data_IF_886833767236
#
_entry.id   IF_886833767236
#
_cell.length_a   1.000
_cell.length_b   1.000
_cell.length_c   1.000
_cell.angle_alpha   90.00
_cell.angle_beta   90.00
_cell.angle_gamma   90.00
#
_symmetry.space_group_name_H-M   'P 1'
#
loop_
_entity.id
_entity.type
_entity.pdbx_description
1 polymer ?
2 polymer ?
3 water ?
#
# COMPACT_ATOMS: atom_id res chain seq x y z
N UNK A 1 12.87 -5.27 -16.23
CA UNK A 1 12.18 -6.28 -15.43
C UNK A 1 11.38 -5.56 -14.33
N UNK A 2 10.10 -5.92 -14.13
CA UNK A 2 9.29 -5.40 -13.00
C UNK A 2 10.07 -5.60 -11.71
N UNK A 3 10.20 -4.54 -10.90
CA UNK A 3 10.95 -4.60 -9.68
C UNK A 3 10.22 -5.42 -8.61
N UNK A 4 10.90 -5.96 -7.64
CA UNK A 4 10.40 -6.68 -6.50
C UNK A 4 10.76 -5.89 -5.27
N UNK A 5 9.82 -5.65 -4.38
CA UNK A 5 10.13 -5.05 -3.09
C UNK A 5 9.59 -5.91 -1.99
N UNK A 6 10.02 -5.68 -0.78
CA UNK A 6 9.57 -6.43 0.36
C UNK A 6 9.23 -5.52 1.51
N UNK A 7 8.33 -5.99 2.35
CA UNK A 7 8.07 -5.49 3.70
C UNK A 7 8.32 -6.59 4.73
N UNK A 8 9.03 -6.29 5.78
CA UNK A 8 9.13 -7.18 6.95
C UNK A 8 8.09 -6.70 7.92
N UNK A 9 7.04 -7.44 8.17
CA UNK A 9 5.91 -7.06 9.00
C UNK A 9 6.17 -7.39 10.45
N UNK A 10 5.79 -6.53 11.38
CA UNK A 10 5.84 -6.84 12.80
C UNK A 10 4.49 -6.54 13.45
N UNK A 11 4.23 -7.18 14.57
CA UNK A 11 2.95 -7.10 15.29
C UNK A 11 3.25 -6.70 16.72
N UNK A 12 2.97 -5.47 17.13
CA UNK A 12 3.48 -4.94 18.42
C UNK A 12 4.97 -5.24 18.56
N UNK A 13 5.72 -5.02 17.49
CA UNK A 13 7.19 -5.14 17.47
C UNK A 13 7.66 -6.57 17.27
N UNK A 14 6.79 -7.57 17.33
CA UNK A 14 7.20 -9.00 17.20
C UNK A 14 7.20 -9.34 15.72
N UNK A 15 8.31 -9.72 15.10
CA UNK A 15 8.31 -10.07 13.67
C UNK A 15 7.27 -11.14 13.35
N UNK A 16 6.56 -10.93 12.23
CA UNK A 16 5.57 -11.89 11.69
C UNK A 16 6.11 -12.52 10.45
N UNK A 17 6.67 -11.74 9.53
CA UNK A 17 7.25 -12.31 8.33
C UNK A 17 7.36 -11.34 7.19
N UNK A 18 7.96 -11.78 6.13
CA UNK A 18 8.27 -10.96 4.97
C UNK A 18 7.25 -11.14 3.89
N UNK A 19 6.70 -10.05 3.37
CA UNK A 19 5.82 -10.02 2.23
C UNK A 19 6.59 -9.42 1.08
N UNK A 20 6.49 -10.03 -0.09
CA UNK A 20 7.22 -9.63 -1.31
C UNK A 20 6.23 -9.23 -2.39
N UNK A 21 6.50 -8.15 -3.10
CA UNK A 21 5.60 -7.67 -4.12
C UNK A 21 6.27 -7.57 -5.45
N UNK A 22 5.54 -7.84 -6.52
CA UNK A 22 5.90 -7.46 -7.85
C UNK A 22 5.27 -6.13 -8.14
N UNK A 23 6.02 -5.19 -8.66
CA UNK A 23 5.49 -3.90 -9.07
C UNK A 23 5.37 -3.84 -10.58
N UNK A 24 4.22 -3.51 -11.13
CA UNK A 24 3.93 -3.58 -12.56
C UNK A 24 4.44 -2.36 -13.31
N UNK A 25 5.76 -2.18 -13.31
CA UNK A 25 6.40 -1.04 -13.99
C UNK A 25 6.13 -1.09 -15.50
N UNK A 26 5.91 -2.29 -16.02
CA UNK A 26 5.59 -2.43 -17.45
C UNK A 26 4.28 -1.72 -17.80
N UNK A 27 3.35 -1.52 -16.88
CA UNK A 27 2.04 -0.90 -17.16
C UNK A 27 1.93 0.46 -16.50
N UNK A 28 2.50 0.62 -15.29
CA UNK A 28 2.36 1.86 -14.49
C UNK A 28 3.72 2.22 -13.90
N UNK A 29 4.69 2.64 -14.78
CA UNK A 29 6.02 2.84 -14.31
C UNK A 29 6.15 3.95 -13.26
N UNK A 30 5.36 5.02 -13.41
CA UNK A 30 5.47 6.17 -12.49
C UNK A 30 4.96 5.76 -11.08
N UNK A 31 3.93 4.96 -11.07
CA UNK A 31 3.30 4.50 -9.82
C UNK A 31 4.19 3.43 -9.16
N UNK A 32 4.73 2.53 -9.99
CA UNK A 32 5.66 1.53 -9.49
C UNK A 32 6.91 2.15 -8.87
N UNK A 33 7.44 3.15 -9.59
CA UNK A 33 8.66 3.83 -9.15
C UNK A 33 8.50 4.52 -7.78
N UNK A 34 7.32 5.20 -7.63
CA UNK A 34 7.00 5.82 -6.33
C UNK A 34 7.12 4.80 -5.18
N UNK A 35 6.40 3.69 -5.38
CA UNK A 35 6.36 2.67 -4.31
C UNK A 35 7.73 2.02 -4.08
N UNK A 36 8.45 1.78 -5.20
CA UNK A 36 9.81 1.19 -5.10
C UNK A 36 10.74 2.10 -4.27
N UNK A 37 10.74 3.39 -4.65
CA UNK A 37 11.63 4.35 -3.99
C UNK A 37 11.26 4.51 -2.51
N UNK A 38 9.92 4.58 -2.26
CA UNK A 38 9.52 4.68 -0.85
C UNK A 38 9.87 3.46 -0.02
N UNK A 39 9.93 2.32 -0.72
CA UNK A 39 10.33 1.06 -0.06
C UNK A 39 11.84 1.01 0.23
N UNK A 40 12.65 1.63 -0.58
CA UNK A 40 14.12 1.54 -0.33
C UNK A 40 14.56 2.63 0.61
N UNK A 41 13.75 3.70 0.70
CA UNK A 41 14.17 4.82 1.54
C UNK A 41 15.23 5.71 0.87
N UNK A 42 15.50 5.52 -0.40
CA UNK A 42 16.66 6.17 -1.04
C UNK A 42 16.50 7.69 -1.05
N UNK A 43 15.28 8.21 -1.18
CA UNK A 43 15.12 9.68 -1.13
C UNK A 43 15.21 10.26 0.28
N UNK A 44 15.47 9.52 1.39
CA UNK A 44 15.55 9.97 2.76
C UNK A 44 14.21 10.04 3.46
N UNK A 45 13.21 9.38 2.92
CA UNK A 45 11.91 9.18 3.58
C UNK A 45 11.32 7.94 2.90
N UNK A 46 10.31 7.40 3.58
CA UNK A 46 9.59 6.26 3.00
C UNK A 46 8.93 5.43 4.07
N UNK A 47 8.58 4.23 3.62
CA UNK A 47 7.67 3.36 4.37
C UNK A 47 8.24 2.77 5.65
N UNK A 48 9.56 2.63 5.78
CA UNK A 48 10.09 1.92 6.95
C UNK A 48 9.59 2.53 8.25
N UNK A 49 9.09 1.71 9.13
CA UNK A 49 8.62 2.15 10.44
C UNK A 49 7.17 2.52 10.42
N UNK A 50 6.53 2.63 9.27
CA UNK A 50 5.13 3.04 9.22
C UNK A 50 4.22 1.86 9.53
N UNK A 51 2.96 2.14 9.78
CA UNK A 51 2.01 1.06 10.14
C UNK A 51 0.86 0.97 9.18
N UNK A 52 0.17 -0.15 9.28
CA UNK A 52 -1.10 -0.39 8.57
C UNK A 52 -2.20 0.11 9.47
N UNK A 53 -2.72 1.28 9.19
CA UNK A 53 -3.62 1.99 10.13
C UNK A 53 -5.04 1.53 9.97
N UNK A 54 -5.39 0.88 8.91
CA UNK A 54 -6.80 0.50 8.68
C UNK A 54 -6.79 -0.89 8.07
N UNK A 55 -7.34 -1.88 8.74
CA UNK A 55 -7.41 -3.26 8.24
C UNK A 55 -8.84 -3.77 8.42
N UNK A 56 -9.46 -4.12 7.33
CA UNK A 56 -10.86 -4.64 7.35
C UNK A 56 -10.77 -6.03 6.79
N UNK A 57 -10.98 -7.08 7.65
CA UNK A 57 -10.91 -8.44 7.14
C UNK A 57 -11.92 -8.65 6.02
N UNK A 58 -11.48 -9.38 5.02
CA UNK A 58 -12.30 -9.67 3.86
C UNK A 58 -12.31 -8.54 2.86
N UNK A 59 -11.56 -7.47 3.11
CA UNK A 59 -11.49 -6.32 2.18
C UNK A 59 -10.02 -6.00 1.89
N UNK A 60 -9.33 -5.28 2.77
CA UNK A 60 -7.93 -4.87 2.46
C UNK A 60 -7.25 -4.41 3.72
N UNK A 61 -5.92 -4.33 3.60
CA UNK A 61 -5.04 -3.73 4.59
C UNK A 61 -4.48 -2.43 4.01
N UNK A 62 -4.64 -1.29 4.69
CA UNK A 62 -4.23 0.01 4.17
C UNK A 62 -3.07 0.52 5.02
N UNK A 63 -2.07 1.05 4.32
CA UNK A 63 -0.92 1.68 4.97
C UNK A 63 -0.34 2.82 4.16
N UNK A 64 0.86 3.20 4.57
CA UNK A 64 1.64 4.16 3.77
C UNK A 64 1.74 5.53 4.36
N UNK A 65 1.19 5.84 5.52
CA UNK A 65 1.32 7.20 6.07
C UNK A 65 2.57 7.22 6.92
N UNK A 66 3.68 7.64 6.33
CA UNK A 66 4.95 7.80 7.03
C UNK A 66 5.23 9.23 7.45
N UNK A 67 4.28 10.09 7.24
CA UNK A 67 4.52 11.55 7.54
C UNK A 67 3.80 11.98 8.80
N UNK A 68 2.54 11.59 8.96
CA UNK A 68 1.76 11.98 10.17
C UNK A 68 1.62 10.77 11.09
N UNK A 69 1.83 9.55 10.57
CA UNK A 69 1.67 8.32 11.37
C UNK A 69 0.28 8.29 12.02
N UNK A 70 -0.76 8.81 11.39
CA UNK A 70 -2.11 8.72 12.02
C UNK A 70 -3.16 8.38 10.98
N UNK A 71 -2.74 7.96 9.79
CA UNK A 71 -3.61 7.66 8.64
C UNK A 71 -3.99 8.82 7.79
N UNK A 72 -3.59 10.07 8.12
CA UNK A 72 -3.99 11.27 7.38
C UNK A 72 -2.88 11.81 6.49
N UNK A 73 -1.71 11.20 6.53
CA UNK A 73 -0.55 11.74 5.80
C UNK A 73 -0.14 10.92 4.61
N UNK A 74 1.19 10.98 4.41
CA UNK A 74 1.84 10.39 3.23
C UNK A 74 2.16 11.43 2.18
N UNK A 75 3.10 11.04 1.36
CA UNK A 75 3.56 11.90 0.26
C UNK A 75 4.29 11.04 -0.77
N UNK A 76 4.19 11.46 -2.01
CA UNK A 76 4.86 10.80 -3.14
C UNK A 76 6.30 11.27 -3.19
N UNK A 77 7.03 10.64 -4.12
CA UNK A 77 8.42 11.05 -4.43
C UNK A 77 8.40 12.22 -5.38
N UNK A 78 7.27 12.66 -5.92
CA UNK A 78 7.17 13.67 -7.03
C UNK A 78 6.93 15.10 -6.51
N UNK A 79 6.98 15.34 -5.23
CA UNK A 79 6.87 16.73 -4.71
C UNK A 79 5.44 17.23 -4.68
N UNK A 80 4.51 16.39 -5.08
CA UNK A 80 3.09 16.75 -5.19
C UNK A 80 2.33 15.45 -5.37
N UNK A 81 1.09 15.39 -4.99
CA UNK A 81 0.26 14.22 -5.37
C UNK A 81 0.35 14.08 -6.88
N UNK A 82 0.33 12.83 -7.37
CA UNK A 82 0.53 12.56 -8.79
C UNK A 82 -0.69 11.96 -9.41
N UNK A 83 -0.69 12.03 -10.72
CA UNK A 83 -1.80 11.64 -11.60
C UNK A 83 -2.10 10.15 -11.53
N UNK A 84 -3.35 9.79 -11.68
CA UNK A 84 -3.72 8.39 -11.94
C UNK A 84 -3.07 8.01 -13.26
N UNK A 85 -2.11 7.12 -13.20
CA UNK A 85 -1.29 6.86 -14.39
C UNK A 85 -2.14 6.17 -15.44
N UNK A 86 -2.91 5.17 -15.09
CA UNK A 86 -3.94 4.52 -15.90
C UNK A 86 -4.73 3.56 -15.01
N UNK A 87 -5.80 3.03 -15.52
CA UNK A 87 -6.63 2.02 -14.86
C UNK A 87 -6.69 0.77 -15.72
N UNK A 88 -5.58 0.46 -16.36
CA UNK A 88 -5.56 -0.75 -17.22
C UNK A 88 -5.72 -2.00 -16.38
N UNK A 89 -5.01 -2.05 -15.24
CA UNK A 89 -5.09 -3.24 -14.40
C UNK A 89 -6.26 -3.15 -13.39
N UNK A 90 -6.93 -4.25 -13.16
CA UNK A 90 -8.16 -4.31 -12.37
C UNK A 90 -7.88 -4.98 -11.05
N UNK A 91 -8.82 -4.78 -10.14
CA UNK A 91 -8.77 -5.36 -8.78
C UNK A 91 -9.35 -6.77 -8.90
N UNK A 92 -8.49 -7.75 -9.13
CA UNK A 92 -8.98 -9.07 -9.58
C UNK A 92 -9.03 -10.05 -8.44
N UNK A 93 -8.47 -9.77 -7.29
CA UNK A 93 -8.50 -10.75 -6.18
C UNK A 93 -7.53 -10.40 -5.09
N UNK A 94 -7.40 -11.26 -4.10
CA UNK A 94 -6.47 -11.09 -3.01
C UNK A 94 -5.05 -10.89 -3.50
N UNK A 95 -4.31 -10.05 -2.80
CA UNK A 95 -2.92 -9.78 -3.09
C UNK A 95 -2.72 -8.59 -4.01
N UNK A 96 -3.74 -8.06 -4.66
CA UNK A 96 -3.54 -6.84 -5.47
C UNK A 96 -3.11 -5.66 -4.59
N UNK A 97 -2.14 -4.93 -5.11
CA UNK A 97 -1.61 -3.70 -4.50
C UNK A 97 -2.09 -2.53 -5.33
N UNK A 98 -2.75 -1.60 -4.66
CA UNK A 98 -3.44 -0.48 -5.30
C UNK A 98 -3.29 0.79 -4.49
N UNK A 99 -3.37 1.94 -5.14
CA UNK A 99 -3.20 3.23 -4.44
C UNK A 99 -4.50 3.67 -3.78
N UNK A 100 -4.39 4.07 -2.52
CA UNK A 100 -5.46 4.82 -1.86
C UNK A 100 -5.41 6.23 -2.40
N UNK A 101 -6.52 6.96 -2.38
CA UNK A 101 -6.51 8.34 -2.92
C UNK A 101 -7.69 9.12 -2.33
N UNK A 102 -7.71 10.42 -2.66
CA UNK A 102 -8.79 11.33 -2.23
C UNK A 102 -9.53 11.75 -3.46
N UNK A 103 -9.74 10.90 -4.44
CA UNK A 103 -10.39 11.23 -5.70
C UNK A 103 -9.38 11.32 -6.81
N UNK A 104 -9.80 11.66 -8.04
CA UNK A 104 -8.91 11.59 -9.18
C UNK A 104 -7.64 12.37 -9.02
N UNK A 105 -6.54 11.76 -9.45
CA UNK A 105 -5.22 12.37 -9.54
C UNK A 105 -4.75 12.89 -8.20
N UNK A 106 -4.86 12.05 -7.15
CA UNK A 106 -4.36 12.43 -5.84
C UNK A 106 -3.52 11.32 -5.22
N UNK A 107 -2.70 10.71 -6.03
CA UNK A 107 -1.84 9.63 -5.49
C UNK A 107 -0.74 10.20 -4.65
N UNK A 108 -0.48 9.63 -3.50
CA UNK A 108 0.57 10.07 -2.60
C UNK A 108 1.49 8.91 -2.25
N UNK A 109 1.39 8.42 -1.06
CA UNK A 109 2.12 7.20 -0.60
C UNK A 109 1.16 6.15 -0.08
N UNK A 110 -0.08 6.47 0.28
CA UNK A 110 -0.93 5.45 0.88
C UNK A 110 -1.38 4.48 -0.19
N UNK A 111 -1.52 3.24 0.27
CA UNK A 111 -1.82 2.08 -0.57
C UNK A 111 -2.65 1.08 0.20
N UNK A 112 -3.15 0.11 -0.51
CA UNK A 112 -3.81 -1.02 0.14
C UNK A 112 -3.45 -2.32 -0.58
N UNK A 113 -3.46 -3.35 0.26
CA UNK A 113 -3.28 -4.75 -0.18
C UNK A 113 -4.63 -5.43 -0.06
N UNK A 114 -5.17 -5.83 -1.18
CA UNK A 114 -6.51 -6.46 -1.15
C UNK A 114 -6.45 -7.85 -0.56
N UNK A 115 -7.51 -8.21 0.16
CA UNK A 115 -7.63 -9.59 0.72
C UNK A 115 -8.86 -10.25 0.12
N UNK A 116 -9.33 -9.71 -0.96
CA UNK A 116 -10.51 -10.19 -1.71
C UNK A 116 -10.53 -9.48 -3.02
N UNK A 117 -11.37 -9.89 -3.94
CA UNK A 117 -11.63 -9.16 -5.17
C UNK A 117 -12.42 -7.90 -4.84
N UNK A 118 -11.93 -6.76 -5.27
CA UNK A 118 -12.55 -5.44 -4.99
C UNK A 118 -12.92 -4.68 -6.24
N UNK A 119 -13.77 -5.26 -7.07
CA UNK A 119 -14.00 -4.79 -8.43
C UNK A 119 -14.66 -3.41 -8.44
N UNK A 120 -15.33 -3.01 -7.36
CA UNK A 120 -15.98 -1.68 -7.35
C UNK A 120 -14.95 -0.55 -7.36
N UNK A 121 -13.69 -0.87 -7.08
CA UNK A 121 -12.59 0.11 -7.10
C UNK A 121 -11.94 0.30 -8.48
N UNK A 122 -12.30 -0.55 -9.43
CA UNK A 122 -11.80 -0.44 -10.80
C UNK A 122 -12.13 0.92 -11.40
N UNK A 123 -11.13 1.54 -11.96
CA UNK A 123 -11.32 2.84 -12.58
C UNK A 123 -11.27 3.97 -11.58
N UNK A 124 -11.12 3.68 -10.27
CA UNK A 124 -11.01 4.73 -9.24
C UNK A 124 -9.64 4.70 -8.57
N UNK A 125 -9.06 3.52 -8.38
CA UNK A 125 -7.76 3.32 -7.73
C UNK A 125 -6.82 2.62 -8.69
N UNK A 126 -5.60 3.12 -8.75
CA UNK A 126 -4.57 2.59 -9.67
C UNK A 126 -3.93 1.32 -9.08
N UNK A 127 -4.17 0.23 -9.75
CA UNK A 127 -3.53 -1.06 -9.43
C UNK A 127 -2.12 -1.04 -10.00
N UNK A 128 -1.13 -1.34 -9.17
CA UNK A 128 0.26 -1.24 -9.60
C UNK A 128 1.13 -2.39 -9.14
N UNK A 129 0.62 -3.39 -8.47
CA UNK A 129 1.47 -4.53 -8.08
C UNK A 129 0.65 -5.62 -7.49
N UNK A 130 1.35 -6.61 -6.96
CA UNK A 130 0.64 -7.80 -6.45
C UNK A 130 1.61 -8.51 -5.55
N UNK A 131 1.12 -9.06 -4.43
CA UNK A 131 1.89 -9.94 -3.55
C UNK A 131 2.48 -11.09 -4.38
N UNK A 132 3.77 -11.29 -4.22
CA UNK A 132 4.55 -12.36 -4.96
C UNK A 132 4.75 -13.53 -4.02
N UNK A 133 5.06 -13.26 -2.76
CA UNK A 133 5.38 -14.23 -1.70
C UNK A 133 5.01 -13.69 -0.35
N UNK A 134 4.46 -14.52 0.51
CA UNK A 134 4.01 -14.14 1.84
C UNK A 134 2.60 -13.61 1.88
N UNK A 135 1.74 -14.06 0.99
CA UNK A 135 0.31 -13.80 1.20
C UNK A 135 -0.18 -14.34 2.53
N UNK A 136 0.38 -15.48 3.02
CA UNK A 136 -0.02 -15.95 4.33
C UNK A 136 0.32 -15.01 5.50
N UNK A 137 1.28 -14.09 5.31
CA UNK A 137 1.55 -13.03 6.29
C UNK A 137 0.43 -11.99 6.24
N UNK A 138 0.05 -11.63 5.04
CA UNK A 138 -1.11 -10.70 4.88
C UNK A 138 -2.37 -11.29 5.50
N UNK A 139 -2.59 -12.60 5.28
CA UNK A 139 -3.75 -13.26 5.92
C UNK A 139 -3.62 -13.23 7.43
N UNK A 140 -2.42 -13.45 7.96
CA UNK A 140 -2.18 -13.34 9.42
C UNK A 140 -2.41 -11.91 9.91
N UNK A 141 -1.95 -10.92 9.17
CA UNK A 141 -2.17 -9.47 9.50
C UNK A 141 -3.62 -9.13 9.65
N UNK A 142 -4.34 -9.63 8.69
CA UNK A 142 -5.75 -9.33 8.46
C UNK A 142 -6.48 -9.63 9.76
N UNK A 143 -6.06 -10.67 10.52
CA UNK A 143 -6.75 -11.07 11.77
C UNK A 143 -6.68 -9.99 12.86
N UNK A 144 -5.78 -9.01 12.79
CA UNK A 144 -5.65 -7.93 13.76
C UNK A 144 -6.51 -6.73 13.34
N UNK A 145 -7.19 -6.87 12.22
CA UNK A 145 -8.14 -5.81 11.85
C UNK A 145 -9.48 -6.00 12.49
N UNK A 146 -10.45 -5.25 12.05
CA UNK A 146 -11.82 -5.31 12.61
C UNK A 146 -12.77 -4.85 11.54
N UNK A 147 -14.08 -5.04 11.73
CA UNK A 147 -15.06 -4.54 10.75
C UNK A 147 -14.95 -3.01 10.63
N UNK A 148 -14.62 -2.29 11.67
CA UNK A 148 -14.57 -0.82 11.60
C UNK A 148 -13.21 -0.32 11.12
N UNK A 149 -12.22 -1.20 11.07
CA UNK A 149 -10.90 -0.92 10.44
C UNK A 149 -9.84 -0.66 11.45
N UNK A 150 -10.16 -0.37 12.70
CA UNK A 150 -9.11 -0.14 13.72
C UNK A 150 -8.40 -1.45 13.99
N UNK A 151 -7.09 -1.41 14.18
CA UNK A 151 -6.29 -2.63 14.47
C UNK A 151 -6.18 -2.81 15.97
N UNK A 152 -6.15 -4.07 16.35
CA UNK A 152 -6.09 -4.44 17.79
C UNK A 152 -4.65 -4.55 18.27
N UNK A 153 -3.70 -4.59 17.34
CA UNK A 153 -2.27 -4.54 17.62
C UNK A 153 -1.64 -3.67 16.54
N UNK A 154 -0.47 -3.12 16.80
CA UNK A 154 0.24 -2.19 15.89
C UNK A 154 0.95 -3.03 14.83
N UNK A 155 0.49 -2.92 13.57
CA UNK A 155 1.02 -3.70 12.45
C UNK A 155 2.00 -2.79 11.75
N UNK A 156 3.28 -3.08 11.79
CA UNK A 156 4.28 -2.17 11.23
C UNK A 156 5.10 -2.82 10.18
N UNK A 157 5.62 -1.96 9.31
CA UNK A 157 6.66 -2.27 8.33
C UNK A 157 7.96 -2.09 9.08
N UNK A 158 8.48 -3.17 9.69
CA UNK A 158 9.72 -3.02 10.46
C UNK A 158 10.93 -2.77 9.58
N UNK A 159 10.93 -3.28 8.37
CA UNK A 159 11.98 -3.01 7.38
C UNK A 159 11.33 -3.19 6.03
N UNK A 160 11.95 -2.60 5.05
CA UNK A 160 11.49 -2.73 3.68
C UNK A 160 12.62 -2.39 2.75
N UNK A 161 12.48 -2.81 1.50
CA UNK A 161 13.54 -2.57 0.55
C UNK A 161 13.21 -3.21 -0.75
N UNK A 162 14.16 -3.13 -1.67
CA UNK A 162 14.07 -3.71 -2.99
C UNK A 162 14.91 -4.97 -3.03
N UNK A 163 14.37 -5.96 -3.71
CA UNK A 163 15.08 -7.23 -3.80
C UNK A 163 15.63 -7.36 -5.16
N UNK A 164 16.80 -8.03 -5.08
CA UNK A 164 17.55 -8.45 -6.29
C UNK A 164 16.67 -9.44 -7.07
N UNK B 1 -2.76 25.70 0.38
CA UNK B 1 -3.74 24.84 -0.40
C UNK B 1 -3.91 23.52 0.39
N UNK B 2 -5.14 23.13 0.74
CA UNK B 2 -5.34 21.92 1.60
C UNK B 2 -5.90 20.76 0.76
N UNK B 3 -5.18 19.63 0.75
CA UNK B 3 -5.60 18.39 0.06
C UNK B 3 -6.27 17.34 1.01
N UNK B 4 -6.95 16.44 0.36
CA UNK B 4 -7.74 15.39 1.00
C UNK B 4 -6.91 14.22 1.49
N UNK B 5 -7.41 13.52 2.46
CA UNK B 5 -6.85 12.32 3.11
C UNK B 5 -7.12 11.15 2.18
N UNK B 6 -6.06 10.39 1.89
CA UNK B 6 -6.23 9.18 1.06
C UNK B 6 -7.06 8.13 1.79
N UNK B 7 -7.97 7.58 1.02
CA UNK B 7 -8.91 6.58 1.52
C UNK B 7 -9.22 5.52 0.44
N UNK B 8 -9.95 4.52 0.87
CA UNK B 8 -10.47 3.49 -0.05
C UNK B 8 -11.77 3.02 0.59
N UNK B 9 -12.80 2.99 -0.19
CA UNK B 9 -14.15 2.72 0.34
C UNK B 9 -14.54 1.26 0.23
N UNK B 10 -15.20 0.78 1.24
CA UNK B 10 -15.93 -0.51 1.20
C UNK B 10 -17.01 -0.44 0.16
N UNK B 11 -17.41 -1.62 -0.30
CA UNK B 11 -18.47 -1.75 -1.30
C UNK B 11 -19.78 -1.14 -0.76
N UNK B 12 -20.44 -0.43 -1.64
CA UNK B 12 -21.85 0.06 -1.35
C UNK B 12 -22.80 -1.16 -1.38
N UNK B 13 -23.71 -1.27 -0.40
CA UNK B 13 -24.69 -2.40 -0.27
C UNK B 13 -26.05 -1.90 -0.78
#
# INVERSE_FOLDING_TARGET
VNPTVFFDIAVDGEPLGRVSFELFADKVPKTAENFRALSTGEKGFGYKGSCFHRIIPGFMCQGGDFTRHNGTGGKSIYGEKFEDENFILKHTGPGILSMANAGPNTNGSQFFICTAKTEWLDGKHVVFGKVKEGMNIVEAMERFGSRNGKTSKKITIADCGQLE
VVHGVATVAEKTK
#
